data_IF_333766305151
#
_entry.id   IF_333766305151
#
_cell.length_a   1.000
_cell.length_b   1.000
_cell.length_c   1.000
_cell.angle_alpha   90.00
_cell.angle_beta   90.00
_cell.angle_gamma   90.00
#
_symmetry.space_group_name_H-M   'P 1'
#
loop_
_entity.id
_entity.type
_entity.pdbx_description
1 polymer ?
#
# COMPACT_ATOMS: atom_id res chain seq x y z
N UNK A 1 1.11 -14.50 -19.27
CA UNK A 1 1.98 -13.47 -19.46
C UNK A 1 1.20 -12.61 -18.07
N UNK A 2 0.23 -12.26 -17.36
CA UNK A 2 -0.53 -11.24 -16.34
C UNK A 2 -0.06 -12.11 -15.27
N UNK A 3 0.24 -12.80 -14.24
CA UNK A 3 0.55 -13.71 -12.96
C UNK A 3 2.04 -12.80 -12.53
N UNK A 4 3.06 -12.56 -13.49
CA UNK A 4 4.11 -11.90 -13.37
C UNK A 4 3.88 -10.22 -13.07
N UNK A 5 2.90 -10.06 -13.12
CA UNK A 5 2.36 -8.42 -13.09
C UNK A 5 2.00 -8.57 -11.71
N UNK A 6 0.90 -9.27 -11.26
CA UNK A 6 0.40 -9.38 -9.87
C UNK A 6 1.38 -9.93 -9.09
N UNK A 7 2.35 -10.33 -9.16
CA UNK A 7 3.18 -10.92 -7.77
C UNK A 7 4.32 -9.65 -7.61
N UNK A 8 4.24 -8.65 -8.75
CA UNK A 8 5.32 -8.18 -8.25
C UNK A 8 4.28 -6.86 -7.39
N UNK A 9 3.62 -6.41 -8.03
CA UNK A 9 2.59 -5.40 -7.59
C UNK A 9 2.15 -6.20 -5.49
N UNK A 10 2.41 -7.33 -5.79
CA UNK A 10 1.95 -7.71 -4.18
C UNK A 10 3.29 -7.33 -3.14
N UNK A 11 4.47 -7.94 -3.81
CA UNK A 11 5.80 -7.15 -3.30
C UNK A 11 5.85 -6.45 -2.81
N UNK A 12 5.59 -5.21 -4.01
CA UNK A 12 5.69 -3.71 -3.89
C UNK A 12 5.16 -3.33 -2.64
N UNK A 13 3.73 -4.26 -2.47
CA UNK A 13 3.01 -3.33 -1.15
C UNK A 13 3.05 -3.90 0.18
N UNK A 14 4.09 -4.92 0.15
CA UNK A 14 4.80 -5.67 1.76
C UNK A 14 6.49 -4.85 1.69
N UNK A 15 6.89 -4.61 0.70
CA UNK A 15 8.27 -4.01 0.45
C UNK A 15 8.76 -2.50 0.42
N UNK A 16 7.97 -2.40 -0.61
CA UNK A 16 8.22 -1.07 -1.29
C UNK A 16 6.93 0.11 -1.41
N UNK A 17 6.30 0.25 0.01
CA UNK A 17 4.70 0.57 -0.30
C UNK A 17 5.17 2.08 -0.67
N UNK A 18 6.11 3.03 -0.29
CA UNK A 18 6.04 4.65 -0.48
C UNK A 18 6.81 4.51 -1.77
N UNK A 19 7.26 3.80 -2.38
CA UNK A 19 7.71 4.16 -3.81
C UNK A 19 6.13 3.60 -4.60
N UNK A 20 5.26 2.31 -4.20
CA UNK A 20 4.78 1.98 -4.97
C UNK A 20 3.70 3.61 -4.93
N UNK A 21 3.34 3.78 -3.83
CA UNK A 21 2.12 5.27 -3.56
C UNK A 21 2.60 6.45 -4.54
N UNK A 22 4.68 6.46 -4.74
CA UNK A 22 4.51 7.91 -5.45
C UNK A 22 4.72 7.51 -7.20
N UNK A 23 4.53 6.03 -7.40
CA UNK A 23 4.78 5.78 -9.10
C UNK A 23 3.00 5.96 -9.30
N UNK A 24 2.07 5.10 -8.58
CA UNK A 24 0.61 5.44 -8.36
C UNK A 24 0.37 6.97 -8.46
N UNK A 25 0.79 7.65 -7.81
CA UNK A 25 0.64 9.12 -7.41
C UNK A 25 0.73 9.85 -9.06
N UNK A 26 1.69 9.24 -8.93
CA UNK A 26 2.26 10.07 -10.70
C UNK A 26 1.90 9.84 -12.24
N UNK A 27 1.39 8.31 -12.33
CA UNK A 27 0.44 7.59 -13.51
C UNK A 27 -1.20 8.30 -13.31
N UNK A 28 -0.92 8.71 -12.12
CA UNK A 28 -2.48 9.28 -11.71
C UNK A 28 -2.91 10.60 -12.16
N UNK A 29 -1.57 11.20 -12.00
CA UNK A 29 -1.22 12.81 -11.74
C UNK A 29 -1.76 13.41 -10.36
N UNK A 30 -2.03 12.64 -9.93
CA UNK A 30 -2.64 13.31 -8.43
C UNK A 30 -1.06 13.91 -7.74
N UNK A 31 -1.84 15.24 -6.63
CA UNK A 31 -0.90 15.72 -5.67
C UNK A 31 -1.20 14.97 -4.23
N UNK A 32 -0.08 15.20 -3.17
CA UNK A 32 -0.43 14.56 -2.39
C UNK A 32 -1.54 14.88 -1.38
N UNK A 33 -2.54 16.26 -1.65
CA UNK A 33 -3.91 16.69 -1.68
C UNK A 33 -4.89 15.69 -1.72
N UNK A 34 -4.84 15.45 -3.63
CA UNK A 34 -5.43 14.46 -3.14
C UNK A 34 -5.79 13.21 -2.88
N UNK A 35 -4.55 12.58 -2.65
CA UNK A 35 -4.51 11.07 -1.88
C UNK A 35 -4.98 11.56 -0.20
N UNK A 36 -4.53 12.93 0.28
CA UNK A 36 -5.26 13.14 1.59
C UNK A 36 -6.55 13.17 1.79
N UNK A 37 -7.45 13.86 0.40
CA UNK A 37 -8.48 14.36 0.60
C UNK A 37 -9.26 13.05 0.52
N UNK A 38 -8.69 12.05 -0.07
CA UNK A 38 -9.26 10.43 -0.45
C UNK A 38 -9.17 9.77 0.98
N UNK A 39 -8.16 10.15 1.77
CA UNK A 39 -7.65 8.65 2.44
C UNK A 39 -7.69 9.33 4.22
N UNK A 40 -8.38 10.25 4.32
CA UNK A 40 -8.39 11.29 5.65
C UNK A 40 -6.91 11.12 6.26
N UNK A 41 -5.82 10.99 5.60
CA UNK A 41 -4.48 11.28 6.04
C UNK A 41 -4.17 12.69 5.44
N UNK A 42 -2.88 13.29 6.48
CA UNK A 42 -2.13 14.27 6.16
C UNK A 42 -1.51 14.08 5.57
N UNK A 43 -1.27 15.09 4.38
CA UNK A 43 0.17 15.18 3.13
C UNK A 43 1.16 15.22 3.35
N UNK A 44 1.66 15.71 4.41
CA UNK A 44 3.21 15.35 5.55
C UNK A 44 3.09 13.97 6.01
N UNK A 45 2.07 13.38 6.18
CA UNK A 45 1.72 12.11 6.16
C UNK A 45 2.46 10.79 5.34
N UNK A 46 1.43 11.17 3.99
CA UNK A 46 1.95 10.59 2.56
C UNK A 46 2.96 10.54 2.24
N UNK A 47 3.91 11.74 2.01
CA UNK A 47 4.86 12.53 1.90
C UNK A 47 6.47 11.73 2.37
N UNK A 48 5.91 11.85 4.00
CA UNK A 48 6.80 10.73 5.15
C UNK A 48 7.14 9.29 4.35
N UNK A 49 5.64 8.75 4.17
CA UNK A 49 5.47 7.50 3.96
C UNK A 49 6.33 7.54 2.23
N UNK A 50 5.78 8.10 1.38
CA UNK A 50 6.81 7.65 0.15
C UNK A 50 7.93 8.19 0.09
N UNK A 51 8.63 8.90 1.14
CA UNK A 51 10.09 8.95 0.97
C UNK A 51 10.76 7.84 2.35
N UNK A 52 10.11 6.96 2.21
CA UNK A 52 11.01 5.90 3.65
C UNK A 52 11.35 6.53 4.97
N UNK A 53 10.84 7.82 5.25
CA UNK A 53 11.04 8.37 6.68
C UNK A 53 10.07 7.49 7.86
N UNK A 54 8.89 7.10 7.50
CA UNK A 54 7.80 6.53 7.94
C UNK A 54 7.41 5.07 7.36
N UNK A 55 7.03 4.15 7.99
CA UNK A 55 6.29 2.79 7.78
C UNK A 55 5.14 3.40 7.88
N UNK A 56 3.88 2.26 7.70
CA UNK A 56 2.64 2.72 7.69
C UNK A 56 1.87 1.32 8.50
N UNK A 57 0.72 0.83 9.36
CA UNK A 57 -0.13 -0.24 9.65
C UNK A 57 -0.74 -1.03 7.82
N UNK A 58 -1.19 -2.07 8.50
CA UNK A 58 -1.36 -2.70 7.52
C UNK A 58 -2.86 -1.82 6.46
N UNK A 59 -3.82 -1.82 7.83
CA UNK A 59 -4.72 -1.21 7.65
C UNK A 59 -4.56 0.97 6.86
N UNK A 60 -3.64 1.14 7.14
CA UNK A 60 -3.16 2.99 6.44
C UNK A 60 -3.14 2.36 4.75
N UNK A 61 -2.49 0.86 4.93
CA UNK A 61 -1.92 0.61 3.35
C UNK A 61 -3.29 0.19 2.87
N UNK A 62 -4.18 -0.49 3.55
CA UNK A 62 -5.25 -1.02 2.63
C UNK A 62 -6.67 0.54 2.16
N UNK A 63 -6.35 1.25 3.18
CA UNK A 63 -6.64 2.57 2.95
C UNK A 63 -6.35 3.42 2.06
N UNK A 64 -5.18 3.30 1.63
CA UNK A 64 -4.41 4.26 0.23
C UNK A 64 -4.54 3.33 -0.43
N UNK A 65 -4.48 2.25 -0.59
CA UNK A 65 -5.09 1.56 -1.84
C UNK A 65 -6.46 1.64 -2.69
N UNK A 66 -7.16 1.59 -1.58
CA UNK A 66 -8.66 1.39 -1.33
C UNK A 66 -9.17 2.69 -1.99
N UNK A 67 -8.89 3.26 -0.92
CA UNK A 67 -9.85 4.97 -1.06
C UNK A 67 -9.10 6.16 -1.75
N UNK A 68 -7.71 5.78 -1.57
CA UNK A 68 -6.30 6.33 -2.48
C UNK A 68 -6.48 6.08 -3.74
N UNK A 69 -6.35 4.95 -4.43
CA UNK A 69 -6.46 4.49 -5.84
C UNK A 69 -8.09 3.57 -6.74
N UNK A 70 -8.64 3.12 -5.86
CA UNK A 70 -9.32 2.51 -6.07
C UNK A 70 -8.81 0.92 -6.94
N UNK A 71 -7.77 0.80 -5.73
CA UNK A 71 -7.33 -0.60 -6.09
C UNK A 71 -8.30 -1.71 -5.10
N UNK A 72 -9.46 -1.65 -4.96
CA UNK A 72 -10.03 -2.87 -4.18
C UNK A 72 -9.42 -4.64 -4.28
N UNK A 73 -9.08 -4.65 -5.71
CA UNK A 73 -9.08 -6.45 -6.19
C UNK A 73 -7.61 -6.56 -5.60
N UNK A 74 -6.72 -5.37 -6.13
CA UNK A 74 -5.18 -5.43 -5.50
C UNK A 74 -5.35 -6.00 -4.32
N UNK A 75 -5.48 -4.86 -2.83
CA UNK A 75 -5.89 -4.87 -1.87
C UNK A 75 -6.42 -6.42 -1.37
N UNK A 76 -7.54 -7.05 -1.91
CA UNK A 76 -7.67 -8.10 -1.51
C UNK A 76 -7.13 -9.45 -1.44
N UNK A 77 -6.63 -9.32 -2.81
CA UNK A 77 -5.60 -10.10 -3.26
C UNK A 77 -4.45 -10.47 -2.00
N UNK A 78 -3.73 -8.78 -1.92
CA UNK A 78 -2.56 -8.56 -0.91
C UNK A 78 -3.23 -9.12 0.71
N UNK A 79 -3.85 -9.19 0.72
CA UNK A 79 -4.60 -9.54 2.06
C UNK A 79 -4.79 -11.67 1.91
N UNK A 80 -5.40 -11.89 1.28
CA UNK A 80 -5.38 -13.34 0.87
C UNK A 80 -3.97 -14.16 0.90
N UNK A 81 -2.78 -13.08 0.32
CA UNK A 81 -1.52 -13.34 0.38
C UNK A 81 -0.82 -13.22 2.08
N UNK A 82 -1.43 -12.54 2.69
CA UNK A 82 -0.76 -12.26 4.02
C UNK A 82 -1.57 -13.46 5.01
N UNK A 83 -3.34 -13.78 4.77
CA UNK A 83 -3.51 -14.76 5.49
C UNK A 83 -3.15 -16.11 5.38
N UNK A 84 -2.49 -16.33 4.16
CA UNK A 84 -2.00 -17.92 3.35
C UNK A 84 -0.68 -17.87 4.07
N UNK A 85 0.63 -16.54 4.29
CA UNK A 85 1.39 -16.69 4.63
C UNK A 85 1.49 -16.84 6.45
N UNK A 86 1.04 -17.92 7.04
CA UNK A 86 0.56 -18.34 8.27
C UNK A 86 1.89 -17.79 9.35
N UNK A 87 2.70 -18.27 8.49
CA UNK A 87 4.21 -17.90 9.39
C UNK A 87 4.64 -16.68 9.68
N UNK A 88 4.20 -15.81 9.11
CA UNK A 88 4.55 -14.16 9.05
C UNK A 88 3.43 -13.66 10.00
N UNK A 89 2.71 -14.77 10.90
CA UNK A 89 1.15 -14.53 11.25
C UNK A 89 1.84 -14.70 12.92
N UNK A 90 2.92 -15.75 13.09
CA UNK A 90 3.13 -16.48 13.77
C UNK A 90 3.18 -15.64 15.28
N UNK A 91 2.52 -15.98 16.80
CA UNK A 91 2.79 -15.62 17.56
C UNK A 91 3.96 -14.29 18.55
N UNK A 92 3.86 -13.36 18.54
CA UNK A 92 4.94 -12.54 19.07
C UNK A 92 5.07 -12.79 20.68
N UNK A 93 5.93 -14.17 20.72
CA UNK A 93 6.20 -14.38 21.76
C UNK A 93 7.24 -13.28 22.77
N UNK A 94 6.72 -12.65 23.93
CA UNK A 94 7.22 -11.63 24.80
C UNK A 94 7.93 -12.55 25.18
#
# INVERSE_FOLDING_TARGET
MEQQGNQHVLDMIENHFGELVEQLKNQRGYSLKDISDRTNLSPSFIFRLIKGYRGCEMTTRLNILINGFGLEEVAEEYMKQVLKDKESLKKITG
#
